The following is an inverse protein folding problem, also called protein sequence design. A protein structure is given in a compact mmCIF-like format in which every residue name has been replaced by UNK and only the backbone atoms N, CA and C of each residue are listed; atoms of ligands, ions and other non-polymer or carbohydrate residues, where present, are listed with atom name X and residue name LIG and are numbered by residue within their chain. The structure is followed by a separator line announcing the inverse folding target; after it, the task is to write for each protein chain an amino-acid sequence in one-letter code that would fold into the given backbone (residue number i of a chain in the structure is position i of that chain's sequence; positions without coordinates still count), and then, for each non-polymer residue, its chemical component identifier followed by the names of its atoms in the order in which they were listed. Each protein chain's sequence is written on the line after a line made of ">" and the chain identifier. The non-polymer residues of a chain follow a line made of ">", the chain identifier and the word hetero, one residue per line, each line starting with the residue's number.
data_IF_801431851472
#
_entry.id   IF_801431851472
#
_cell.length_a   1.000
_cell.length_b   1.000
_cell.length_c   1.000
_cell.angle_alpha   90.00
_cell.angle_beta   90.00
_cell.angle_gamma   90.00
#
_symmetry.space_group_name_H-M   'P 1'
#
loop_
_entity.id
_entity.type
_entity.pdbx_description
1 polymer ?
#
# COMPACT_ATOMS: atom_id res chain seq x y z
N UNK A 1 21.16 -15.49 -3.84
CA UNK A 1 21.49 -13.99 -4.32
C UNK A 1 19.83 -13.70 -4.80
N UNK A 2 19.41 -12.33 -4.19
CA UNK A 2 17.90 -12.40 -4.51
C UNK A 2 18.43 -10.74 -5.84
N UNK A 3 18.03 -11.45 -7.37
CA UNK A 3 18.72 -10.23 -8.11
C UNK A 3 17.58 -9.08 -7.21
N UNK A 4 18.13 -7.88 -7.37
CA UNK A 4 17.57 -6.67 -7.18
C UNK A 4 16.48 -5.92 -8.17
N UNK A 5 15.30 -6.87 -7.98
CA UNK A 5 14.07 -5.72 -8.65
C UNK A 5 14.17 -4.72 -8.81
N UNK A 6 15.60 -3.56 -9.03
CA UNK A 6 15.30 -2.97 -9.60
C UNK A 6 14.79 -1.95 -11.21
N UNK A 7 13.48 -2.36 -10.82
CA UNK A 7 12.69 -1.76 -12.02
C UNK A 7 13.35 -0.13 -11.99
N UNK A 8 13.52 0.32 -13.50
CA UNK A 8 13.35 1.36 -14.13
C UNK A 8 12.35 2.34 -13.88
N UNK A 9 12.05 2.60 -12.99
CA UNK A 9 10.53 3.43 -12.55
C UNK A 9 11.17 4.72 -12.74
N UNK A 10 9.70 5.59 -13.48
CA UNK A 10 9.64 6.68 -13.76
C UNK A 10 9.98 7.60 -12.41
N UNK A 11 11.14 8.20 -12.63
CA UNK A 11 11.91 8.89 -11.08
C UNK A 11 10.41 10.23 -10.60
N UNK A 12 9.25 10.55 -11.89
CA UNK A 12 8.06 10.93 -11.04
C UNK A 12 7.38 9.98 -10.39
N UNK A 13 6.92 9.01 -10.45
CA UNK A 13 6.31 7.94 -10.21
C UNK A 13 6.48 7.51 -9.12
N UNK A 14 8.06 7.41 -8.86
CA UNK A 14 8.80 6.70 -7.88
C UNK A 14 8.47 8.12 -6.60
N UNK A 15 8.59 9.55 -6.90
CA UNK A 15 8.63 10.72 -6.64
C UNK A 15 6.82 10.15 -5.89
N UNK A 16 6.02 10.18 -6.37
CA UNK A 16 4.65 9.84 -5.90
C UNK A 16 4.34 9.44 -5.43
N UNK A 17 5.01 7.91 -5.51
CA UNK A 17 4.48 6.96 -4.77
C UNK A 17 5.26 6.95 -3.39
N UNK A 18 6.33 7.53 -2.59
CA UNK A 18 6.94 8.01 -1.88
C UNK A 18 6.15 9.24 -1.16
N UNK A 19 5.93 10.16 -2.09
CA UNK A 19 4.75 11.03 -0.99
C UNK A 19 3.57 10.67 -0.30
N UNK A 20 2.88 9.90 -1.35
CA UNK A 20 1.51 9.00 -0.90
C UNK A 20 1.89 8.33 0.23
N UNK A 21 3.24 7.23 0.16
CA UNK A 21 3.57 5.95 1.64
C UNK A 21 3.69 7.22 2.71
N UNK A 22 4.65 8.11 2.48
CA UNK A 22 4.56 8.75 3.71
C UNK A 22 3.34 9.39 4.40
N UNK A 23 2.47 10.09 3.38
CA UNK A 23 1.30 10.60 3.90
C UNK A 23 0.37 9.58 4.57
N UNK A 24 -0.16 8.28 3.77
CA UNK A 24 -0.85 7.68 4.56
C UNK A 24 -0.41 7.14 6.10
N UNK A 25 1.28 6.72 6.35
CA UNK A 25 1.93 6.03 7.49
C UNK A 25 1.46 6.83 8.57
N UNK A 26 1.49 8.48 8.22
CA UNK A 26 1.48 9.59 9.12
C UNK A 26 0.14 9.53 9.57
N UNK A 27 -0.89 9.55 8.68
CA UNK A 27 -2.23 9.11 8.98
C UNK A 27 -2.52 8.17 10.04
N UNK A 28 -1.84 7.45 9.40
CA UNK A 28 -2.63 6.18 10.34
C UNK A 28 -1.34 5.98 12.34
N UNK A 29 -0.22 6.74 12.11
CA UNK A 29 0.18 7.12 13.24
C UNK A 29 -0.14 8.02 14.39
N UNK A 30 -0.92 9.17 13.52
CA UNK A 30 -1.85 10.13 14.28
C UNK A 30 -2.87 9.55 14.54
N UNK A 31 -3.80 8.40 14.07
CA UNK A 31 -4.94 8.03 14.65
C UNK A 31 -6.15 9.04 13.30
N UNK A 32 -5.28 9.69 12.40
CA UNK A 32 -6.15 9.97 11.43
C UNK A 32 -7.31 8.91 10.40
N UNK A 33 -6.94 7.98 10.59
CA UNK A 33 -6.99 6.80 9.89
C UNK A 33 -6.26 5.52 10.61
N UNK A 34 -7.34 4.81 10.26
CA UNK A 34 -7.55 3.10 11.28
C UNK A 34 -6.89 2.32 10.36
N UNK A 35 -6.42 1.47 10.54
CA UNK A 35 -5.70 0.53 9.49
C UNK A 35 -6.72 -0.72 9.62
N UNK A 36 -7.12 -1.15 8.61
CA UNK A 36 -7.44 -2.56 8.58
C UNK A 36 -6.21 -3.63 8.40
N UNK A 37 -6.81 -5.27 9.17
CA UNK A 37 -6.27 -6.14 8.87
C UNK A 37 -6.07 -6.37 7.64
N UNK A 38 -5.10 -7.29 6.63
CA UNK A 38 -4.77 -7.72 5.82
C UNK A 38 -5.45 -8.94 5.36
N UNK A 39 -5.77 -9.47 6.40
CA UNK A 39 -6.41 -11.05 6.42
C UNK A 39 -8.12 -10.62 6.50
N UNK A 40 -8.67 -9.46 7.06
CA UNK A 40 -9.96 -9.16 7.18
C UNK A 40 -10.21 -8.08 5.68
N UNK A 41 -9.26 -7.51 5.09
CA UNK A 41 -9.25 -6.91 3.67
C UNK A 41 -9.64 -7.97 2.33
N UNK A 42 -8.63 -8.95 2.25
CA UNK A 42 -8.83 -9.68 1.48
C UNK A 42 -10.03 -10.99 1.59
N UNK A 43 -10.32 -11.14 3.26
CA UNK A 43 -11.90 -11.91 2.75
C UNK A 43 -12.43 -10.72 3.09
N UNK A 44 -12.84 -9.74 3.04
CA UNK A 44 -14.04 -8.57 2.18
C UNK A 44 -13.84 -8.59 0.70
N UNK A 45 -12.82 -8.34 0.18
CA UNK A 45 -12.88 -8.44 -0.99
C UNK A 45 -13.31 -10.17 -2.07
N UNK A 46 -12.50 -11.17 -1.30
CA UNK A 46 -13.51 -12.23 -1.59
C UNK A 46 -14.81 -12.77 -1.62
N UNK A 47 -15.29 -12.18 -0.71
CA UNK A 47 -16.57 -12.50 -0.36
C UNK A 47 -17.94 -11.27 -1.62
N UNK A 48 -16.92 -10.25 -2.35
CA UNK A 48 -17.52 -9.37 -3.26
C UNK A 48 -17.43 -9.92 -4.54
N UNK A 49 -16.38 -11.42 -4.40
CA UNK A 49 -16.45 -11.65 -6.19
C UNK A 49 -16.24 -13.04 -5.94
N UNK A 50 -16.73 -14.09 -5.49
CA UNK A 50 -17.12 -15.19 -5.15
C UNK A 50 -18.42 -15.31 -5.65
N UNK A 51 -18.83 -15.73 -6.54
CA UNK A 51 -20.08 -16.21 -7.07
C UNK A 51 -21.21 -17.21 -5.71
#
# INVERSE_FOLDING_TARGET
>A
MVESLEFDTDPVIQTVWVTEAKRRRDEVRNGSVQPISGEDALAQVRRLIEP
#
